data_IF_718466640188
#
_entry.id   IF_718466640188
#
_cell.length_a   1.000
_cell.length_b   1.000
_cell.length_c   1.000
_cell.angle_alpha   90.00
_cell.angle_beta   90.00
_cell.angle_gamma   90.00
#
_symmetry.space_group_name_H-M   'P 1'
#
loop_
_entity.id
_entity.type
_entity.pdbx_description
1 polymer ?
#
# COMPACT_ATOMS: atom_id res chain seq x y z
N UNK A 1 0.70 -63.90 -44.90
CA UNK A 1 -0.70 -63.97 -46.14
C UNK A 1 -1.14 -62.52 -45.10
N UNK A 2 -1.28 -61.41 -45.70
CA UNK A 2 -1.97 -60.29 -45.78
C UNK A 2 -3.39 -60.27 -45.96
N UNK A 3 -4.42 -60.04 -45.85
CA UNK A 3 -5.21 -59.40 -46.08
C UNK A 3 -5.53 -57.47 -46.06
N UNK A 4 -6.17 -57.26 -47.48
CA UNK A 4 -6.46 -56.05 -47.65
C UNK A 4 -7.99 -55.30 -47.79
N UNK A 5 -8.41 -54.68 -46.96
CA UNK A 5 -9.74 -53.88 -47.67
C UNK A 5 -9.90 -53.18 -46.47
N UNK A 6 -11.21 -52.16 -45.72
CA UNK A 6 -11.48 -50.61 -47.13
C UNK A 6 -11.96 -50.02 -45.92
N UNK A 7 -12.00 -48.50 -46.22
CA UNK A 7 -13.11 -47.72 -45.88
C UNK A 7 -13.44 -46.99 -44.03
N UNK A 8 -13.78 -45.66 -44.98
CA UNK A 8 -14.26 -44.93 -43.36
C UNK A 8 -13.77 -44.16 -42.47
N UNK A 9 -13.12 -43.37 -42.76
CA UNK A 9 -13.63 -41.68 -42.05
C UNK A 9 -14.04 -41.99 -40.26
N UNK A 10 -13.21 -42.26 -39.52
CA UNK A 10 -13.33 -42.07 -38.28
C UNK A 10 -13.56 -40.53 -38.10
N UNK A 11 -14.80 -39.83 -37.88
CA UNK A 11 -15.01 -38.42 -37.78
C UNK A 11 -14.27 -38.21 -35.97
N UNK A 12 -13.89 -36.77 -36.35
CA UNK A 12 -13.79 -35.54 -35.47
C UNK A 12 -14.18 -36.18 -33.83
N UNK A 13 -13.16 -35.95 -32.89
CA UNK A 13 -13.54 -35.35 -31.59
C UNK A 13 -12.43 -34.31 -31.09
N UNK A 14 -13.36 -33.16 -31.73
CA UNK A 14 -12.44 -31.88 -30.81
C UNK A 14 -12.72 -31.82 -29.37
N UNK A 15 -11.58 -32.04 -28.98
CA UNK A 15 -11.46 -31.71 -27.16
C UNK A 15 -10.11 -30.01 -27.17
N UNK A 16 -10.68 -29.33 -27.60
CA UNK A 16 -10.25 -27.96 -27.29
C UNK A 16 -10.18 -27.57 -25.99
N UNK A 17 -9.13 -28.21 -25.26
CA UNK A 17 -8.51 -27.58 -23.68
C UNK A 17 -8.10 -26.04 -23.79
N UNK A 18 -9.39 -25.48 -22.94
CA UNK A 18 -8.99 -24.47 -22.65
C UNK A 18 -8.53 -24.22 -21.32
N UNK A 19 -7.30 -24.35 -20.87
CA UNK A 19 -6.40 -24.02 -19.85
C UNK A 19 -6.55 -22.98 -19.41
N UNK A 20 -7.37 -22.62 -18.49
CA UNK A 20 -7.32 -21.49 -17.80
C UNK A 20 -6.38 -21.72 -17.04
N UNK A 21 -4.63 -21.02 -17.33
CA UNK A 21 -4.58 -20.80 -16.10
C UNK A 21 -4.19 -19.34 -15.64
N UNK A 22 -5.01 -19.35 -14.38
CA UNK A 22 -5.46 -18.22 -13.46
C UNK A 22 -3.34 -17.73 -13.07
N UNK A 23 -2.76 -17.14 -13.76
CA UNK A 23 -1.14 -16.96 -13.25
C UNK A 23 -1.62 -15.68 -11.64
N UNK A 24 -1.60 -16.39 -10.52
CA UNK A 24 -1.84 -15.63 -9.62
C UNK A 24 -0.36 -14.63 -9.33
N UNK A 25 0.04 -13.51 -9.75
CA UNK A 25 0.77 -12.87 -9.67
C UNK A 25 1.23 -12.33 -8.28
N UNK A 26 1.87 -12.97 -7.50
CA UNK A 26 1.90 -12.53 -6.02
C UNK A 26 2.83 -10.84 -6.33
N UNK A 27 1.74 -9.98 -6.39
CA UNK A 27 2.70 -8.60 -6.30
C UNK A 27 2.67 -8.22 -4.88
N UNK A 28 3.67 -8.85 -4.26
CA UNK A 28 4.26 -7.93 -2.54
C UNK A 28 4.48 -6.86 -3.08
N UNK A 29 3.77 -5.79 -2.76
CA UNK A 29 3.57 -4.57 -2.19
C UNK A 29 4.43 -4.39 -0.86
N UNK A 30 5.39 -4.17 -1.73
CA UNK A 30 6.68 -3.87 -0.70
C UNK A 30 6.65 -2.44 -0.63
N UNK A 31 5.61 -1.55 -0.51
CA UNK A 31 5.88 -0.08 -0.27
C UNK A 31 7.13 0.25 0.91
N UNK A 32 8.27 0.08 0.42
CA UNK A 32 9.89 1.02 1.57
C UNK A 32 10.05 2.31 0.85
N UNK A 33 8.76 2.99 1.54
CA UNK A 33 9.22 4.04 1.72
C UNK A 33 10.16 4.55 2.51
N UNK A 34 11.47 4.98 2.15
CA UNK A 34 12.80 5.23 2.75
C UNK A 34 12.35 6.87 3.19
N UNK A 35 11.61 6.58 4.65
CA UNK A 35 11.70 8.00 5.35
C UNK A 35 12.81 8.73 6.52
N UNK A 36 13.50 9.84 6.31
CA UNK A 36 14.56 10.10 6.85
C UNK A 36 14.02 11.11 7.80
N UNK A 37 14.07 11.49 8.80
CA UNK A 37 14.00 13.03 9.76
C UNK A 37 13.71 12.82 11.50
N UNK A 38 13.68 13.72 11.80
CA UNK A 38 13.62 13.53 13.17
C UNK A 38 11.49 13.78 13.83
N UNK A 39 11.68 13.16 14.85
CA UNK A 39 10.20 13.11 15.25
C UNK A 39 10.21 12.95 16.60
N UNK A 40 9.67 14.11 17.26
CA UNK A 40 9.33 14.56 18.62
C UNK A 40 8.14 13.63 19.41
N UNK A 41 9.07 12.73 20.31
CA UNK A 41 8.10 11.61 20.84
C UNK A 41 7.51 12.43 22.24
N UNK A 42 6.43 11.39 23.06
CA UNK A 42 6.41 11.38 24.44
C UNK A 42 6.22 10.16 25.06
N UNK A 43 6.69 9.97 26.17
CA UNK A 43 6.60 9.04 26.89
C UNK A 43 5.51 8.85 27.66
N UNK A 44 4.84 7.50 26.90
CA UNK A 44 3.20 7.38 27.39
C UNK A 44 3.43 6.49 28.45
N UNK A 45 4.20 5.52 29.10
CA UNK A 45 4.66 4.71 30.37
C UNK A 45 5.53 3.82 30.41
N UNK A 46 6.03 3.19 31.30
CA UNK A 46 7.24 2.04 31.88
C UNK A 46 7.10 1.54 31.85
N UNK A 47 7.91 0.16 31.32
CA UNK A 47 7.67 -1.27 31.59
C UNK A 47 7.81 -1.56 32.85
N UNK A 48 7.67 -2.62 33.32
CA UNK A 48 8.37 -3.19 34.72
C UNK A 48 9.75 -3.34 35.05
N UNK A 49 10.33 -3.44 33.65
CA UNK A 49 11.87 -4.41 33.27
C UNK A 49 12.96 -2.23 33.24
N UNK A 50 11.83 -1.16 33.83
CA UNK A 50 12.41 0.37 33.43
C UNK A 50 12.59 0.75 32.31
N UNK A 51 12.50 -0.09 31.14
CA UNK A 51 11.86 0.87 29.70
C UNK A 51 11.12 1.82 29.64
N UNK A 52 11.27 2.54 29.10
CA UNK A 52 10.24 3.76 28.45
C UNK A 52 8.98 3.55 27.35
N UNK A 53 8.01 3.63 27.44
CA UNK A 53 7.40 3.31 26.26
C UNK A 53 7.03 4.64 25.38
N UNK A 54 7.49 5.05 24.30
CA UNK A 54 7.29 6.37 23.74
C UNK A 54 6.13 6.31 22.54
N UNK A 55 5.50 7.59 22.50
CA UNK A 55 4.73 7.47 20.75
C UNK A 55 4.59 8.87 20.43
N UNK A 56 4.36 9.56 19.38
CA UNK A 56 4.16 10.57 18.62
C UNK A 56 3.85 10.80 17.98
N UNK A 57 3.20 11.75 17.42
CA UNK A 57 2.37 11.97 16.27
C UNK A 57 3.11 13.32 15.52
N UNK A 58 3.30 13.67 14.06
CA UNK A 58 3.74 14.45 13.19
C UNK A 58 2.83 14.62 11.89
N UNK A 59 1.79 15.77 12.18
CA UNK A 59 0.79 15.48 11.18
C UNK A 59 1.15 17.19 10.70
N UNK A 60 1.71 17.00 8.94
CA UNK A 60 2.46 17.46 7.93
C UNK A 60 0.68 17.99 7.39
N UNK A 61 0.72 19.16 7.02
CA UNK A 61 -0.34 19.84 5.81
C UNK A 61 0.00 20.54 4.72
N UNK A 62 0.39 20.15 3.57
CA UNK A 62 0.53 20.75 2.59
C UNK A 62 -0.04 20.62 1.50
N UNK A 63 -0.93 22.15 0.77
CA UNK A 63 -1.52 22.12 -0.69
C UNK A 63 -2.97 21.19 -0.88
N UNK A 64 -3.29 20.92 0.63
CA UNK A 64 -4.62 19.99 0.81
C UNK A 64 -5.01 19.21 1.41
N UNK A 65 -3.36 18.49 1.52
CA UNK A 65 -2.95 17.10 1.87
C UNK A 65 -2.99 17.06 3.16
N UNK A 66 -3.10 15.94 3.99
CA UNK A 66 -3.12 16.13 5.77
C UNK A 66 -2.49 14.72 5.56
N UNK A 67 -1.17 14.55 6.01
CA UNK A 67 -0.23 13.60 6.40
C UNK A 67 -0.14 13.00 7.71
N UNK A 68 -0.65 11.78 8.09
CA UNK A 68 -0.20 11.74 9.57
C UNK A 68 0.64 10.66 9.38
N UNK A 69 1.95 10.86 10.88
CA UNK A 69 3.14 10.06 10.77
C UNK A 69 2.96 9.88 11.98
N UNK A 70 2.72 8.61 12.68
CA UNK A 70 2.63 8.08 13.73
C UNK A 70 3.46 7.22 13.93
N UNK A 71 4.71 7.68 15.04
CA UNK A 71 5.65 6.64 15.50
C UNK A 71 5.22 6.01 17.01
N UNK A 72 5.77 5.18 17.29
CA UNK A 72 5.68 4.23 18.49
C UNK A 72 6.57 3.12 19.03
N UNK A 73 7.25 3.20 20.25
CA UNK A 73 8.67 2.05 20.57
C UNK A 73 8.52 2.10 21.56
N UNK A 74 9.71 1.08 22.16
CA UNK A 74 10.10 0.76 23.54
C UNK A 74 11.68 1.66 23.77
N UNK A 75 12.00 2.48 24.39
CA UNK A 75 13.38 3.17 24.47
C UNK A 75 13.61 2.42 25.70
N UNK A 76 15.12 2.17 25.98
CA UNK A 76 15.98 2.17 26.97
C UNK A 76 16.83 3.59 27.74
N UNK A 77 16.19 3.97 29.07
CA UNK A 77 16.97 5.00 29.63
C UNK A 77 17.95 5.54 29.23
N UNK A 78 19.09 4.16 29.39
CA UNK A 78 20.58 4.10 29.21
C UNK A 78 20.92 4.68 27.85
N UNK A 79 20.60 4.76 26.54
CA UNK A 79 20.61 4.89 25.54
C UNK A 79 20.05 5.98 24.64
N UNK A 80 19.56 6.78 25.78
CA UNK A 80 19.08 8.68 25.73
C UNK A 80 20.42 9.37 25.76
N UNK A 81 20.65 9.86 24.85
CA UNK A 81 21.85 10.93 24.65
C UNK A 81 21.57 11.97 25.56
N UNK A 82 22.30 13.19 25.39
CA UNK A 82 22.27 14.51 26.20
C UNK A 82 21.37 15.47 25.01
N UNK A 83 20.60 16.22 25.43
CA UNK A 83 19.51 16.64 24.91
C UNK A 83 18.19 15.59 24.92
N UNK A 84 18.55 14.96 25.27
CA UNK A 84 16.83 13.88 24.96
C UNK A 84 16.73 13.30 23.68
N UNK A 85 17.67 12.63 23.02
CA UNK A 85 18.06 12.31 21.88
C UNK A 85 17.80 11.07 21.68
N UNK A 86 17.33 10.21 20.79
CA UNK A 86 17.85 8.56 20.65
C UNK A 86 18.14 8.65 19.46
N UNK A 87 18.40 8.01 19.07
CA UNK A 87 18.88 7.16 17.48
C UNK A 87 17.76 5.93 17.36
N UNK A 88 17.26 6.05 16.14
CA UNK A 88 16.09 5.24 15.74
C UNK A 88 16.56 3.42 15.99
N UNK A 89 17.46 3.44 15.44
CA UNK A 89 18.44 2.26 15.58
C UNK A 89 18.36 1.89 17.08
N UNK A 90 18.30 2.73 18.03
CA UNK A 90 18.35 1.85 19.26
C UNK A 90 16.85 1.88 19.90
N UNK A 91 15.72 2.13 19.11
CA UNK A 91 14.30 2.10 19.65
C UNK A 91 13.75 0.56 19.41
N UNK A 92 13.52 -0.16 20.62
CA UNK A 92 12.76 -1.52 20.46
C UNK A 92 11.83 -1.43 19.94
N UNK A 93 11.44 -2.68 19.14
CA UNK A 93 9.64 -2.34 18.33
C UNK A 93 9.28 -1.45 17.66
N UNK A 94 10.68 -0.48 17.21
CA UNK A 94 9.80 0.56 16.69
C UNK A 94 8.57 0.88 15.03
N UNK A 95 7.82 1.28 15.46
CA UNK A 95 6.21 0.80 14.31
C UNK A 95 6.51 2.69 14.18
N UNK A 96 6.18 2.38 12.48
CA UNK A 96 5.89 3.52 12.39
C UNK A 96 4.51 3.82 10.88
N UNK A 97 3.76 4.28 11.28
CA UNK A 97 2.74 4.13 10.48
C UNK A 97 2.33 6.02 9.69
N UNK A 98 2.39 5.98 8.57
CA UNK A 98 2.03 6.60 8.00
C UNK A 98 0.19 6.59 7.26
N UNK A 99 -0.27 7.84 7.68
CA UNK A 99 -1.44 8.04 7.19
C UNK A 99 -1.85 9.23 6.36
N UNK A 100 -1.96 9.14 5.26
CA UNK A 100 -2.28 10.37 3.89
C UNK A 100 -3.60 9.91 3.45
N UNK A 101 -4.44 11.19 3.62
CA UNK A 101 -5.61 11.41 3.45
C UNK A 101 -5.54 12.63 1.93
N UNK A 102 -5.18 11.85 1.01
CA UNK A 102 -5.20 12.41 -0.46
C UNK A 102 -6.51 13.20 -0.48
N UNK A 103 -6.28 14.39 -1.14
CA UNK A 103 -7.67 14.60 -1.97
C UNK A 103 -7.85 13.56 -3.62
N UNK A 104 -8.95 13.05 -3.31
CA UNK A 104 -9.53 12.01 -4.22
C UNK A 104 -10.43 13.14 -5.26
N UNK A 105 -9.06 13.50 -6.24
CA UNK A 105 -9.67 15.14 -6.90
C UNK A 105 -10.60 13.87 -7.90
N UNK A 106 -12.06 13.79 -7.67
CA UNK A 106 -12.58 13.04 -8.44
C UNK A 106 -13.07 14.29 -9.45
N UNK A 107 -12.20 14.12 -10.88
CA UNK A 107 -12.23 15.33 -11.64
C UNK A 107 -13.32 14.81 -12.44
N UNK A 108 -14.59 15.92 -11.89
CA UNK A 108 -16.02 15.43 -12.04
C UNK A 108 -16.63 16.66 -13.37
N UNK A 109 -15.13 16.77 -14.21
CA UNK A 109 -15.17 17.23 -15.61
C UNK A 109 -15.96 16.50 -16.61
N UNK A 110 -17.33 15.72 -15.58
CA UNK A 110 -18.36 15.29 -16.58
C UNK A 110 -19.09 16.55 -16.53
N UNK A 111 -19.02 17.55 -16.13
CA UNK A 111 -19.82 18.70 -16.41
C UNK A 111 -19.85 19.35 -17.84
N UNK A 112 -18.57 19.30 -18.72
CA UNK A 112 -18.22 20.40 -19.70
C UNK A 112 -18.92 19.37 -21.28
N UNK A 113 -18.38 17.90 -20.43
CA UNK A 113 -19.15 16.71 -21.77
C UNK A 113 -20.32 17.01 -21.99
N UNK A 114 -21.41 16.84 -20.78
CA UNK A 114 -22.76 17.15 -20.71
C UNK A 114 -23.19 18.46 -21.24
N UNK A 115 -22.29 19.73 -20.92
CA UNK A 115 -22.60 20.84 -22.03
C UNK A 115 -22.45 20.83 -23.36
N UNK A 116 -21.40 19.94 -23.85
CA UNK A 116 -21.01 19.84 -25.23
C UNK A 116 -22.02 19.20 -26.06
N UNK A 117 -22.89 18.09 -25.28
CA UNK A 117 -23.94 16.84 -25.40
C UNK A 117 -25.26 18.16 -26.19
N UNK A 118 -25.40 18.94 -24.82
CA UNK A 118 -26.83 19.40 -24.69
C UNK A 118 -26.59 21.07 -25.69
N UNK A 119 -25.55 21.14 -26.02
CA UNK A 119 -25.06 22.58 -27.13
C UNK A 119 -25.57 21.93 -28.56
N UNK A 120 -25.68 20.50 -28.66
CA UNK A 120 -25.65 19.98 -30.02
C UNK A 120 -26.66 18.84 -30.23
N UNK A 121 -27.67 19.01 -29.04
CA UNK A 121 -29.04 18.67 -28.79
C UNK A 121 -29.97 20.03 -29.28
N UNK A 122 -29.52 20.73 -29.57
CA UNK A 122 -30.34 22.21 -29.62
C UNK A 122 -30.46 22.91 -30.96
N UNK A 123 -30.11 22.11 -32.16
CA UNK A 123 -30.71 22.93 -33.11
C UNK A 123 -31.75 22.24 -33.78
#
# INVERSE_FOLDING_TARGET
MPPIIDGAAARLASSSHRSASTEFKDSSLTDASAMTGTLAVTVIGTMPTGNLVVSGEKVISMGGNRDRLRLSGVVNPKDIETGNYVASSKVANARIEQAGSGMISDATTMGWLQRMFLSVLTF
#
